data_IF_779249995628
#
_entry.id   IF_779249995628
#
_cell.length_a   1.000
_cell.length_b   1.000
_cell.length_c   1.000
_cell.angle_alpha   90.00
_cell.angle_beta   90.00
_cell.angle_gamma   90.00
#
_symmetry.space_group_name_H-M   'P 1'
#
loop_
_entity.id
_entity.type
_entity.pdbx_description
1 polymer ?
#
# COMPACT_ATOMS: atom_id res chain seq x y z
N UNK A 1 -39.23 2.91 -79.95
CA UNK A 1 -37.84 2.94 -81.16
C UNK A 1 -38.16 4.21 -81.31
N UNK A 2 -37.87 5.33 -80.74
CA UNK A 2 -37.17 6.60 -81.48
C UNK A 2 -35.69 6.29 -80.47
N UNK A 3 -34.66 6.81 -81.93
CA UNK A 3 -33.41 6.05 -81.94
C UNK A 3 -32.51 6.46 -80.78
N UNK A 4 -32.14 5.61 -80.33
CA UNK A 4 -31.18 5.60 -79.11
C UNK A 4 -30.12 6.40 -79.87
N UNK A 5 -29.58 6.60 -81.18
CA UNK A 5 -28.32 6.30 -81.96
C UNK A 5 -28.66 8.35 -82.43
N UNK A 6 -29.70 8.83 -82.40
CA UNK A 6 -30.00 10.46 -82.58
C UNK A 6 -29.83 11.02 -81.07
N UNK A 7 -30.23 10.45 -79.70
CA UNK A 7 -29.63 11.06 -78.76
C UNK A 7 -28.30 11.36 -78.44
N UNK A 8 -27.44 10.36 -78.83
CA UNK A 8 -25.97 9.98 -78.87
C UNK A 8 -25.27 10.98 -79.86
N UNK A 9 -26.14 11.63 -81.21
CA UNK A 9 -25.36 12.58 -81.92
C UNK A 9 -25.62 13.50 -81.59
N UNK A 10 -26.73 14.29 -81.04
CA UNK A 10 -27.73 14.99 -79.87
C UNK A 10 -25.79 15.48 -78.89
N UNK A 11 -25.68 15.12 -78.41
CA UNK A 11 -24.80 15.01 -76.94
C UNK A 11 -23.50 15.27 -77.95
N UNK A 12 -22.96 14.26 -78.94
CA UNK A 12 -22.04 14.92 -79.34
C UNK A 12 -21.31 16.00 -79.85
N UNK A 13 -22.16 16.91 -79.89
CA UNK A 13 -21.83 18.33 -80.58
C UNK A 13 -21.58 19.91 -79.82
N UNK A 14 -21.76 19.39 -78.13
CA UNK A 14 -21.59 20.74 -77.62
C UNK A 14 -20.85 20.25 -76.70
N UNK A 15 -19.87 19.46 -76.37
CA UNK A 15 -18.92 19.00 -75.70
C UNK A 15 -17.44 19.02 -76.07
N UNK A 16 -16.63 20.24 -76.30
CA UNK A 16 -15.23 20.09 -76.78
C UNK A 16 -15.05 18.82 -77.09
N UNK A 17 -14.26 18.21 -77.79
CA UNK A 17 -13.72 17.18 -77.90
C UNK A 17 -12.26 17.15 -76.93
N UNK A 18 -11.53 17.83 -76.87
CA UNK A 18 -10.18 18.50 -76.60
C UNK A 18 -10.39 18.31 -74.93
N UNK A 19 -11.57 18.57 -74.34
CA UNK A 19 -11.90 18.90 -73.16
C UNK A 19 -11.89 17.36 -72.41
N UNK A 20 -12.60 16.69 -73.00
CA UNK A 20 -12.68 15.40 -72.83
C UNK A 20 -11.52 14.45 -72.64
N UNK A 21 -10.85 14.59 -73.39
CA UNK A 21 -9.57 13.86 -73.77
C UNK A 21 -8.70 14.57 -72.73
N UNK A 22 -8.16 15.73 -72.32
CA UNK A 22 -7.77 16.16 -72.13
C UNK A 22 -8.19 15.81 -70.38
N UNK A 23 -9.13 15.38 -70.08
CA UNK A 23 -10.17 15.11 -68.42
C UNK A 23 -9.60 13.68 -68.75
N UNK A 24 -9.51 12.79 -69.63
CA UNK A 24 -9.18 11.29 -69.36
C UNK A 24 -7.65 10.89 -69.58
N UNK A 25 -6.81 12.10 -70.27
CA UNK A 25 -5.57 12.07 -69.90
C UNK A 25 -5.18 12.30 -68.41
N UNK A 26 -5.98 13.28 -67.59
CA UNK A 26 -5.69 13.91 -66.38
C UNK A 26 -6.15 12.19 -65.77
N UNK A 27 -7.31 11.93 -65.55
CA UNK A 27 -7.73 10.90 -64.95
C UNK A 27 -7.16 9.85 -65.10
N UNK A 28 -5.94 9.24 -66.21
CA UNK A 28 -4.93 8.45 -66.25
C UNK A 28 -4.05 8.39 -65.84
N UNK A 29 -3.15 9.63 -65.53
CA UNK A 29 -2.60 10.27 -64.88
C UNK A 29 -2.39 10.01 -63.39
N UNK A 30 -3.59 10.31 -62.94
CA UNK A 30 -3.37 10.11 -61.99
C UNK A 30 -3.97 8.72 -61.05
N UNK A 31 -4.10 7.94 -62.03
CA UNK A 31 -4.51 6.42 -62.04
C UNK A 31 -3.42 5.52 -61.67
N UNK A 32 -2.42 5.82 -63.01
CA UNK A 32 -0.83 6.06 -62.53
C UNK A 32 -0.32 6.29 -61.54
N UNK A 33 -0.14 7.22 -61.35
CA UNK A 33 0.54 7.93 -59.63
C UNK A 33 -0.25 7.07 -58.35
N UNK A 34 -1.68 6.64 -57.95
CA UNK A 34 -2.40 6.27 -57.40
C UNK A 34 -1.30 4.67 -56.91
N UNK A 35 -1.84 3.88 -58.60
CA UNK A 35 -0.61 2.77 -58.75
C UNK A 35 0.92 2.41 -57.96
N UNK A 36 1.39 3.71 -58.19
CA UNK A 36 3.00 3.89 -57.90
C UNK A 36 2.88 4.04 -56.21
N UNK A 37 1.81 4.93 -56.07
CA UNK A 37 1.69 4.55 -54.20
C UNK A 37 1.51 3.46 -53.95
N UNK A 38 0.42 2.51 -54.48
CA UNK A 38 -0.14 1.22 -53.88
C UNK A 38 1.37 0.49 -53.76
N UNK A 39 2.10 0.14 -55.14
CA UNK A 39 3.00 -0.27 -55.23
C UNK A 39 4.66 -0.32 -54.03
N UNK A 40 4.42 1.51 -53.41
CA UNK A 40 5.18 1.74 -52.78
C UNK A 40 4.89 1.04 -51.03
N UNK A 41 3.68 1.51 -51.05
CA UNK A 41 2.82 0.71 -49.97
C UNK A 41 3.13 -0.71 -49.88
N UNK A 42 3.17 -1.75 -50.35
CA UNK A 42 3.37 -3.32 -50.36
C UNK A 42 4.57 -3.36 -50.38
N UNK A 43 5.36 -2.73 -50.30
CA UNK A 43 7.19 -2.57 -50.66
C UNK A 43 7.62 -2.35 -49.01
N UNK A 44 6.60 -1.04 -48.24
CA UNK A 44 7.06 -0.78 -47.53
C UNK A 44 6.54 -1.89 -45.98
N UNK A 45 5.46 -2.70 -46.83
CA UNK A 45 4.60 -3.24 -45.89
C UNK A 45 5.53 -4.83 -45.73
N UNK A 46 6.36 -5.52 -46.74
CA UNK A 46 7.05 -6.59 -47.39
C UNK A 46 8.38 -6.06 -46.30
N UNK A 47 8.34 -4.65 -45.93
CA UNK A 47 9.77 -4.44 -45.47
C UNK A 47 9.79 -4.51 -43.75
N UNK A 48 8.34 -3.76 -43.41
CA UNK A 48 8.15 -3.92 -41.58
C UNK A 48 7.70 -5.55 -41.50
N UNK A 49 6.73 -6.33 -42.70
CA UNK A 49 7.27 -7.93 -41.85
C UNK A 49 8.24 -8.72 -41.88
N UNK A 50 9.14 -8.19 -42.30
CA UNK A 50 10.81 -8.33 -42.63
C UNK A 50 11.12 -8.04 -41.14
N UNK A 51 11.21 -6.86 -40.68
CA UNK A 51 11.85 -6.31 -39.38
C UNK A 51 10.91 -6.94 -38.31
N UNK A 52 9.35 -7.39 -38.55
CA UNK A 52 8.96 -8.50 -37.60
C UNK A 52 9.52 -9.56 -37.23
N UNK A 53 9.06 -10.12 -38.22
CA UNK A 53 9.98 -11.48 -38.40
C UNK A 53 11.23 -11.57 -37.85
N UNK A 54 12.16 -11.01 -37.96
CA UNK A 54 13.60 -10.72 -38.04
C UNK A 54 13.58 -10.54 -36.60
N UNK A 55 13.15 -9.65 -35.90
CA UNK A 55 12.96 -9.13 -34.31
C UNK A 55 12.25 -10.40 -33.89
N UNK A 56 11.28 -11.34 -34.41
CA UNK A 56 10.77 -11.94 -33.34
C UNK A 56 12.05 -13.75 -33.84
N UNK A 57 12.13 -13.84 -34.58
CA UNK A 57 13.75 -14.78 -34.74
C UNK A 57 14.61 -14.49 -33.84
N UNK A 58 14.87 -13.11 -33.84
CA UNK A 58 15.72 -12.53 -32.77
C UNK A 58 15.57 -12.70 -31.37
N UNK A 59 14.14 -12.38 -30.84
CA UNK A 59 13.55 -12.71 -29.75
C UNK A 59 13.55 -13.75 -29.24
N UNK A 60 13.19 -14.78 -30.26
CA UNK A 60 13.45 -16.46 -29.89
C UNK A 60 14.45 -16.71 -29.98
N UNK A 61 15.78 -16.44 -30.57
CA UNK A 61 17.01 -16.95 -30.28
C UNK A 61 17.78 -16.56 -28.87
N UNK A 62 17.40 -15.02 -28.90
CA UNK A 62 17.42 -14.40 -27.51
C UNK A 62 16.98 -14.86 -26.62
N UNK A 63 15.66 -15.60 -26.51
CA UNK A 63 14.74 -16.68 -25.38
C UNK A 63 15.47 -17.65 -24.84
N UNK A 64 16.00 -18.30 -26.34
CA UNK A 64 16.48 -19.50 -26.25
C UNK A 64 18.01 -19.32 -24.92
N UNK A 65 18.54 -18.22 -26.30
CA UNK A 65 20.16 -18.33 -24.94
C UNK A 65 20.10 -17.79 -23.70
N UNK A 66 18.71 -17.02 -23.71
CA UNK A 66 18.74 -16.80 -22.35
C UNK A 66 18.03 -17.94 -21.48
N UNK A 67 17.47 -18.79 -22.09
CA UNK A 67 16.81 -20.05 -21.17
C UNK A 67 18.42 -21.34 -21.43
N UNK A 68 18.85 -21.03 -22.37
CA UNK A 68 20.34 -21.78 -21.83
C UNK A 68 21.60 -21.37 -21.45
N UNK A 69 21.46 -20.12 -20.80
CA UNK A 69 22.34 -18.93 -20.11
C UNK A 69 21.74 -18.80 -18.23
N UNK A 70 20.56 -18.97 -18.13
CA UNK A 70 19.70 -18.69 -16.90
C UNK A 70 19.18 -20.10 -16.48
N UNK A 71 18.80 -21.49 -17.25
CA UNK A 71 18.17 -22.48 -17.23
C UNK A 71 17.20 -22.20 -15.88
N UNK A 72 16.57 -21.50 -16.27
CA UNK A 72 15.46 -20.76 -15.10
C UNK A 72 14.41 -19.73 -15.99
N UNK A 73 13.47 -19.65 -15.79
CA UNK A 73 11.85 -18.80 -15.97
C UNK A 73 11.94 -17.80 -14.51
N UNK A 74 11.91 -16.55 -15.42
CA UNK A 74 12.07 -15.71 -14.31
C UNK A 74 10.89 -15.42 -13.50
N UNK A 75 10.81 -16.35 -12.63
CA UNK A 75 9.36 -16.55 -11.93
C UNK A 75 10.38 -16.17 -10.22
N UNK A 76 9.59 -15.55 -9.94
CA UNK A 76 9.67 -15.41 -8.10
C UNK A 76 8.65 -15.84 -7.73
N UNK A 77 8.27 -16.17 -6.90
CA UNK A 77 6.65 -16.45 -5.84
C UNK A 77 7.35 -15.70 -4.41
N UNK A 78 6.66 -14.57 -4.47
CA UNK A 78 6.52 -13.32 -3.83
C UNK A 78 5.49 -13.84 -2.43
N UNK A 79 5.42 -13.29 -0.74
CA UNK A 79 4.61 -13.24 0.09
C UNK A 79 5.02 -14.46 1.34
N UNK A 80 5.84 -15.41 1.02
CA UNK A 80 5.78 -16.74 1.30
C UNK A 80 7.90 -17.24 1.41
N UNK A 81 7.41 -18.05 2.26
CA UNK A 81 8.90 -19.23 2.28
C UNK A 81 8.29 -20.94 2.48
N UNK A 82 9.88 -21.74 1.63
CA UNK A 82 9.45 -22.80 1.50
C UNK A 82 10.13 -23.73 3.10
N UNK A 83 9.07 -24.05 3.82
CA UNK A 83 9.33 -24.63 4.60
C UNK A 83 10.41 -25.98 4.92
N UNK A 84 10.49 -26.33 5.89
CA UNK A 84 11.25 -27.53 5.94
C UNK A 84 10.66 -28.56 5.67
N UNK A 85 9.47 -29.08 5.44
CA UNK A 85 8.78 -29.84 4.81
C UNK A 85 8.17 -29.85 3.57
N UNK A 86 8.90 -29.04 2.74
CA UNK A 86 8.75 -28.34 1.35
C UNK A 86 7.47 -27.97 0.44
N UNK A 87 6.70 -27.79 1.74
CA UNK A 87 5.23 -26.12 1.32
C UNK A 87 5.77 -24.96 1.28
N UNK A 88 5.56 -24.65 0.19
CA UNK A 88 5.43 -22.65 -0.05
C UNK A 88 3.73 -22.41 1.09
N UNK A 89 4.61 -21.29 2.40
CA UNK A 89 4.02 -20.88 3.59
C UNK A 89 3.87 -19.52 3.84
N UNK A 90 2.58 -18.93 3.26
CA UNK A 90 2.97 -17.58 3.64
C UNK A 90 3.16 -16.94 4.93
N UNK A 91 3.54 -15.68 5.01
CA UNK A 91 4.36 -15.24 6.54
C UNK A 91 3.24 -14.90 7.14
N UNK A 92 2.14 -14.84 6.30
CA UNK A 92 0.64 -14.56 7.02
C UNK A 92 -0.36 -15.59 7.56
N UNK A 93 0.34 -16.94 6.94
CA UNK A 93 -0.25 -18.35 7.64
C UNK A 93 -0.55 -18.26 8.76
N UNK A 94 0.19 -18.33 9.52
CA UNK A 94 -0.50 -17.79 11.20
C UNK A 94 -1.69 -17.24 11.83
N UNK A 95 -1.86 -16.21 10.71
CA UNK A 95 -2.92 -15.57 11.03
C UNK A 95 -4.44 -15.87 10.49
N UNK A 96 -4.02 -16.70 9.66
CA UNK A 96 -5.09 -16.96 8.57
C UNK A 96 -6.19 -17.74 9.38
N UNK A 97 -6.36 -18.67 10.43
CA UNK A 97 -7.23 -19.30 11.31
C UNK A 97 -8.05 -18.05 12.06
N UNK A 98 -7.68 -17.56 12.57
CA UNK A 98 -7.82 -16.08 13.67
C UNK A 98 -8.69 -14.96 12.27
N UNK A 99 -7.97 -14.98 11.51
CA UNK A 99 -9.04 -13.99 10.32
C UNK A 99 -9.78 -14.47 9.88
N UNK A 100 -10.31 -15.55 9.59
CA UNK A 100 -11.03 -16.64 9.09
C UNK A 100 -12.59 -16.80 10.15
N UNK A 101 -11.83 -16.81 11.39
CA UNK A 101 -12.74 -16.50 12.55
C UNK A 101 -13.01 -15.02 12.98
N UNK A 102 -12.27 -14.38 12.77
CA UNK A 102 -12.66 -13.16 12.75
C UNK A 102 -13.91 -12.16 12.10
N UNK A 103 -13.78 -12.92 10.63
CA UNK A 103 -14.67 -12.59 9.57
C UNK A 103 -15.70 -13.31 10.71
N UNK A 104 -16.41 -14.20 10.81
CA UNK A 104 -17.25 -15.18 10.93
C UNK A 104 -17.68 -14.64 12.27
N UNK A 105 -17.30 -13.82 13.25
CA UNK A 105 -17.47 -13.47 14.24
C UNK A 105 -17.96 -12.23 14.23
N UNK A 106 -17.51 -11.37 13.27
CA UNK A 106 -17.75 -9.69 12.32
C UNK A 106 -19.15 -9.79 11.70
N UNK A 107 -19.27 -11.31 11.27
CA UNK A 107 -20.71 -11.43 10.47
C UNK A 107 -21.74 -11.82 11.57
N UNK A 108 -21.42 -12.68 12.60
CA UNK A 108 -22.56 -12.89 13.23
C UNK A 108 -23.02 -11.30 14.56
N UNK A 109 -21.99 -11.06 14.80
CA UNK A 109 -22.27 -9.15 15.33
C UNK A 109 -23.09 -8.13 14.52
N UNK A 110 -22.76 -8.05 13.25
CA UNK A 110 -23.70 -7.58 12.48
C UNK A 110 -25.28 -8.13 12.82
N UNK A 111 -25.30 -9.54 12.21
CA UNK A 111 -26.37 -9.96 12.59
C UNK A 111 -27.85 -9.83 13.74
N UNK A 112 -26.72 -10.24 14.89
CA UNK A 112 -26.94 -9.35 16.46
C UNK A 112 -27.40 -8.28 16.26
N UNK A 113 -26.58 -7.02 16.24
CA UNK A 113 -26.79 -5.77 16.07
C UNK A 113 -28.12 -5.68 15.26
N UNK A 114 -28.48 -6.20 14.11
CA UNK A 114 -29.77 -6.17 13.25
C UNK A 114 -30.87 -6.10 13.87
N UNK A 115 -30.55 -8.05 14.74
CA UNK A 115 -31.76 -8.55 15.53
C UNK A 115 -32.44 -8.04 16.44
N UNK A 116 -31.21 -7.55 17.63
CA UNK A 116 -31.27 -7.85 18.52
C UNK A 116 -31.05 -5.61 19.03
N UNK A 117 -31.14 -5.40 18.15
CA UNK A 117 -30.70 -3.75 18.76
C UNK A 117 -31.96 -2.88 18.88
N UNK A 118 -33.09 -3.39 17.96
CA UNK A 118 -33.75 -2.49 17.78
C UNK A 118 -35.58 -2.89 18.85
N UNK A 119 -35.65 -1.85 19.52
CA UNK A 119 -36.60 -2.09 20.25
C UNK A 119 -38.35 -2.21 19.50
N UNK A 120 -38.89 -3.59 20.37
CA UNK A 120 -40.35 -3.27 19.65
C UNK A 120 -41.40 -3.14 20.84
N UNK A 121 -42.39 -3.29 20.32
CA UNK A 121 -43.33 -2.27 21.63
C UNK A 121 -44.50 -3.54 21.00
N UNK A 122 -44.89 -4.03 22.41
CA UNK A 122 -46.26 -5.08 22.52
C UNK A 122 -47.52 -4.07 23.12
N UNK A 123 -48.95 -4.36 22.42
CA UNK A 123 -49.41 -3.90 22.58
C UNK A 123 -50.78 -4.81 22.87
N UNK A 124 -51.59 -5.39 24.25
CA UNK A 124 -52.82 -5.63 24.20
C UNK A 124 -53.86 -5.47 23.28
N UNK A 125 -54.44 -6.80 22.75
CA UNK A 125 -55.44 -6.65 21.92
C UNK A 125 -56.78 -6.25 22.36
N UNK A 126 -57.64 -5.13 22.11
CA UNK A 126 -58.69 -4.41 22.32
C UNK A 126 -59.74 -5.55 22.11
N UNK A 127 -60.72 -5.86 23.34
CA UNK A 127 -62.08 -6.79 22.87
C UNK A 127 -62.73 -5.64 21.87
N UNK A 128 -63.51 -6.25 20.16
CA UNK A 128 -64.01 -5.61 19.82
C UNK A 128 -65.46 -4.91 20.31
N UNK A 129 -65.69 -3.70 20.16
CA UNK A 129 -66.37 -2.64 21.24
C UNK A 129 -67.80 -3.08 20.54
N UNK A 130 -68.12 -3.93 19.44
CA UNK A 130 -69.24 -3.87 18.99
C UNK A 130 -69.88 -5.68 18.98
N UNK A 131 -68.84 -6.33 19.28
CA UNK A 131 -69.57 -7.93 20.18
C UNK A 131 -68.82 -8.42 21.52
N UNK A 132 -67.79 -7.45 21.86
CA UNK A 132 -67.51 -7.30 23.19
C UNK A 132 -66.49 -8.63 23.51
N UNK A 133 -65.86 -8.78 22.43
CA UNK A 133 -64.67 -10.06 22.30
C UNK A 133 -65.66 -11.40 21.42
N UNK A 134 -66.70 -11.58 21.93
CA UNK A 134 -67.58 -13.02 21.16
C UNK A 134 -67.27 -13.27 19.69
N UNK A 135 -66.84 -12.43 19.01
CA UNK A 135 -66.48 -12.83 17.55
C UNK A 135 -68.31 -12.87 16.69
N UNK A 136 -68.85 -12.64 17.06
CA UNK A 136 -70.73 -12.98 16.66
C UNK A 136 -71.52 -11.82 17.26
N UNK A 137 -72.29 -11.15 16.16
CA UNK A 137 -73.50 -10.38 16.92
C UNK A 137 -74.99 -11.19 16.18
N UNK A 138 -75.63 -10.92 17.27
CA UNK A 138 -77.26 -11.28 17.08
C UNK A 138 -77.65 -10.43 15.58
N UNK A 139 -78.08 -10.91 14.20
CA UNK A 139 -78.90 -10.18 13.43
C UNK A 139 -79.89 -10.89 13.13
N UNK A 140 -81.07 -9.89 13.11
CA UNK A 140 -82.70 -10.80 12.45
C UNK A 140 -82.60 -11.45 11.69
N UNK A 141 -83.53 -12.05 11.60
CA UNK A 141 -83.02 -13.07 10.23
C UNK A 141 -84.36 -13.90 10.13
N UNK A 142 -85.41 -13.09 9.00
CA UNK A 142 -86.97 -13.70 8.51
C UNK A 142 -87.01 -15.00 8.35
N UNK A 143 -86.19 -15.88 7.50
CA UNK A 143 -85.85 -17.22 7.48
C UNK A 143 -85.55 -18.20 8.51
N UNK A 144 -84.94 -17.86 9.94
CA UNK A 144 -84.57 -18.82 11.12
C UNK A 144 -85.53 -19.14 11.93
N UNK A 145 -85.71 -20.05 12.32
CA UNK A 145 -86.80 -20.78 13.23
C UNK A 145 -86.86 -19.97 14.91
N UNK A 146 -85.85 -19.11 14.88
CA UNK A 146 -85.93 -18.55 16.06
C UNK A 146 -85.92 -16.86 16.09
N UNK A 147 -86.15 -16.66 14.85
CA UNK A 147 -86.10 -14.97 14.25
C UNK A 147 -84.80 -14.11 14.26
N UNK A 148 -83.71 -14.92 14.59
CA UNK A 148 -82.64 -14.42 15.01
C UNK A 148 -81.31 -15.34 14.73
N UNK A 149 -80.27 -15.11 13.87
CA UNK A 149 -79.19 -15.52 13.67
C UNK A 149 -77.94 -15.03 14.31
N UNK A 150 -77.04 -15.93 14.46
CA UNK A 150 -75.52 -15.31 15.03
C UNK A 150 -75.06 -14.92 13.96
N UNK A 151 -74.64 -13.71 13.65
CA UNK A 151 -73.74 -13.98 11.83
C UNK A 151 -72.07 -13.48 13.21
N UNK A 152 -71.29 -13.88 11.91
CA UNK A 152 -69.72 -12.78 12.43
C UNK A 152 -70.20 -11.34 12.32
N UNK A 153 -69.38 -11.38 13.39
CA UNK A 153 -69.61 -9.69 13.60
C UNK A 153 -68.35 -9.06 12.48
N UNK A 154 -69.12 -8.17 12.11
CA UNK A 154 -68.54 -7.26 10.57
C UNK A 154 -67.47 -6.14 11.19
N UNK A 155 -67.14 -5.69 12.49
CA UNK A 155 -66.50 -4.84 12.26
C UNK A 155 -65.28 -5.45 12.94
N UNK A 156 -64.83 -7.14 12.99
CA UNK A 156 -63.65 -7.82 13.21
C UNK A 156 -63.80 -9.05 12.93
N UNK A 157 -64.41 -9.32 11.82
CA UNK A 157 -64.88 -10.60 11.27
C UNK A 157 -64.23 -11.69 11.58
N UNK A 158 -65.58 -12.00 12.89
CA UNK A 158 -65.74 -12.78 13.29
C UNK A 158 -64.45 -13.27 14.81
N UNK A 159 -63.69 -12.44 14.70
CA UNK A 159 -62.19 -12.84 15.68
C UNK A 159 -61.93 -12.04 16.80
N UNK A 160 -63.56 -11.86 17.33
CA UNK A 160 -63.55 -11.08 18.74
C UNK A 160 -62.90 -9.88 19.11
N UNK A 161 -61.86 -9.85 18.75
CA UNK A 161 -60.39 -9.23 18.56
C UNK A 161 -59.97 -8.30 17.33
N UNK A 162 -59.97 -6.69 17.46
CA UNK A 162 -59.72 -5.64 16.65
C UNK A 162 -58.17 -5.35 16.31
N UNK A 163 -57.53 -5.81 15.33
CA UNK A 163 -56.37 -5.30 15.26
C UNK A 163 -56.12 -4.31 14.02
N UNK A 164 -55.22 -3.06 14.84
CA UNK A 164 -54.68 -2.02 14.03
C UNK A 164 -52.91 -2.16 13.06
N UNK A 165 -53.37 -1.59 11.76
CA UNK A 165 -51.91 -2.23 11.13
C UNK A 165 -50.79 -0.28 11.54
N UNK A 166 -49.91 -0.56 11.40
CA UNK A 166 -49.06 -1.04 10.07
C UNK A 166 -47.53 -1.13 10.56
N UNK A 167 -46.87 -2.16 11.88
CA UNK A 167 -45.75 -2.12 11.99
C UNK A 167 -46.05 -3.34 13.54
N UNK A 168 -46.00 -4.67 12.86
CA UNK A 168 -46.61 -5.65 13.52
C UNK A 168 -46.04 -6.40 14.72
N UNK A 169 -46.81 -6.47 15.96
CA UNK A 169 -46.39 -6.89 17.75
C UNK A 169 -46.48 -8.35 18.14
N UNK A 170 -45.89 -8.93 18.66
CA UNK A 170 -46.26 -10.18 19.14
C UNK A 170 -47.43 -10.48 20.32
N UNK A 171 -48.38 -11.03 20.10
CA UNK A 171 -49.48 -11.05 20.65
C UNK A 171 -49.31 -12.19 21.76
N UNK A 172 -49.67 -11.77 23.29
CA UNK A 172 -49.67 -12.49 24.17
C UNK A 172 -51.04 -12.74 24.70
N UNK A 173 -51.35 -12.90 25.49
CA UNK A 173 -52.77 -13.04 26.63
C UNK A 173 -52.41 -12.08 27.78
N UNK A 174 -53.11 -11.13 28.17
CA UNK A 174 -53.06 -10.23 28.85
C UNK A 174 -52.24 -10.51 30.57
N UNK A 175 -52.94 -12.06 30.96
CA UNK A 175 -52.33 -13.03 31.95
C UNK A 175 -51.21 -13.22 32.01
N UNK A 176 -50.93 -12.93 30.99
CA UNK A 176 -48.71 -13.43 30.65
C UNK A 176 -48.27 -12.34 30.26
N UNK A 177 -49.08 -11.30 30.70
CA UNK A 177 -47.98 -9.97 31.04
C UNK A 177 -47.75 -9.23 32.01
N UNK A 178 -46.57 -9.04 32.11
CA UNK A 178 -46.03 -9.48 33.86
C UNK A 178 -46.57 -7.76 34.70
N UNK A 179 -47.36 -6.99 34.03
CA UNK A 179 -47.47 -5.92 34.77
C UNK A 179 -48.62 -5.07 34.90
N UNK A 180 -50.03 -5.40 33.78
CA UNK A 180 -50.94 -5.14 33.59
C UNK A 180 -51.55 -3.75 32.99
N UNK A 181 -50.12 -3.26 32.64
CA UNK A 181 -49.79 -2.36 31.52
C UNK A 181 -50.54 -2.81 29.83
N UNK A 182 -51.42 -2.01 29.55
CA UNK A 182 -51.93 -2.16 27.98
C UNK A 182 -50.83 -2.07 26.87
N UNK A 183 -49.72 -1.63 27.27
CA UNK A 183 -48.81 -1.36 26.34
C UNK A 183 -46.81 -1.96 27.17
N UNK A 184 -46.28 -2.51 26.54
CA UNK A 184 -44.90 -2.77 27.29
C UNK A 184 -43.88 -2.10 26.11
N UNK A 185 -43.26 -1.59 26.12
CA UNK A 185 -41.93 -1.30 25.20
C UNK A 185 -41.11 -2.29 25.71
N UNK A 186 -40.09 -3.61 24.94
CA UNK A 186 -39.37 -4.48 25.19
C UNK A 186 -38.21 -3.62 25.09
N UNK A 187 -37.10 -3.67 25.56
CA UNK A 187 -36.20 -2.55 25.12
C UNK A 187 -35.30 -4.08 25.24
N UNK A 188 -34.53 -5.23 24.19
CA UNK A 188 -33.59 -6.25 24.01
C UNK A 188 -32.44 -6.01 25.04
N UNK A 189 -31.92 -6.79 25.52
CA UNK A 189 -30.89 -7.19 26.00
C UNK A 189 -29.49 -6.80 25.23
N UNK A 190 -29.03 -5.72 25.83
CA UNK A 190 -27.86 -4.93 25.45
C UNK A 190 -26.54 -5.54 25.78
N UNK A 191 -26.72 -6.53 26.29
CA UNK A 191 -25.89 -7.27 26.71
C UNK A 191 -25.32 -8.53 26.12
N UNK A 192 -25.85 -9.21 25.38
CA UNK A 192 -25.30 -10.02 23.72
C UNK A 192 -24.87 -8.95 22.87
N UNK A 193 -25.03 -7.69 22.70
CA UNK A 193 -24.38 -6.91 21.45
C UNK A 193 -23.03 -7.23 21.92
N UNK A 194 -22.93 -6.17 23.20
CA UNK A 194 -21.51 -6.36 24.09
C UNK A 194 -20.68 -7.50 23.97
N UNK A 195 -21.30 -8.68 24.51
CA UNK A 195 -20.39 -9.65 24.37
C UNK A 195 -20.08 -10.30 22.99
N UNK A 196 -20.84 -10.28 21.84
CA UNK A 196 -20.35 -10.12 20.18
C UNK A 196 -19.24 -9.34 20.27
N UNK A 197 -19.59 -8.30 20.56
CA UNK A 197 -18.43 -7.09 20.40
C UNK A 197 -17.40 -7.46 21.09
N UNK A 198 -17.21 -8.03 22.34
CA UNK A 198 -15.88 -8.45 23.30
C UNK A 198 -15.36 -9.39 22.73
N UNK A 199 -16.17 -10.49 21.68
CA UNK A 199 -15.41 -11.49 21.16
C UNK A 199 -14.93 -11.14 19.89
N UNK A 200 -15.41 -10.48 19.36
CA UNK A 200 -15.12 -10.13 18.17
C UNK A 200 -13.81 -9.50 17.99
N UNK A 201 -13.43 -8.50 19.20
CA UNK A 201 -12.66 -7.82 19.67
C UNK A 201 -11.36 -9.16 20.02
N UNK A 202 -11.32 -9.70 20.62
CA UNK A 202 -10.79 -11.14 21.34
C UNK A 202 -10.57 -11.51 20.12
N UNK A 203 -11.18 -12.33 18.69
CA UNK A 203 -10.60 -13.00 18.01
C UNK A 203 -9.66 -11.79 17.17
N UNK A 204 -10.17 -10.39 17.30
CA UNK A 204 -9.18 -9.34 16.69
C UNK A 204 -7.95 -9.28 16.76
N UNK A 205 -7.70 -9.74 18.46
CA UNK A 205 -6.38 -9.77 18.90
C UNK A 205 -5.48 -10.37 18.90
N UNK A 206 -6.32 -11.94 18.69
CA UNK A 206 -5.01 -13.30 18.51
C UNK A 206 -4.47 -13.05 16.73
N UNK A 207 -5.91 -12.16 16.10
CA UNK A 207 -4.93 -12.02 14.22
C UNK A 207 -3.82 -10.97 14.74
N UNK A 208 -4.04 -9.55 15.45
CA UNK A 208 -2.41 -9.16 15.98
C UNK A 208 -1.72 -9.59 16.43
N UNK A 209 -1.53 -10.40 17.48
CA UNK A 209 -0.97 -10.76 17.34
C UNK A 209 0.04 -12.20 16.98
N UNK A 210 -0.72 -13.02 16.66
CA UNK A 210 -0.29 -13.80 15.33
C UNK A 210 0.68 -12.79 14.40
N UNK A 211 0.26 -11.70 13.97
CA UNK A 211 0.99 -10.89 12.82
C UNK A 211 2.09 -10.09 13.73
N UNK A 212 2.33 -10.21 14.76
CA UNK A 212 3.40 -9.71 15.56
C UNK A 212 3.17 -8.03 15.85
N UNK A 213 2.33 -7.56 15.44
CA UNK A 213 1.54 -5.90 15.43
C UNK A 213 0.96 -5.33 16.51
N UNK A 214 1.11 -6.26 17.79
CA UNK A 214 0.77 -5.41 19.10
C UNK A 214 2.19 -4.87 19.32
N UNK A 215 1.44 -3.59 19.74
CA UNK A 215 2.37 -2.15 20.77
C UNK A 215 1.56 -2.61 21.97
N UNK A 216 2.44 -2.93 22.79
CA UNK A 216 2.26 -2.71 23.63
C UNK A 216 1.83 -1.87 24.90
N UNK A 217 1.09 -0.77 25.49
CA UNK A 217 0.50 0.18 25.83
C UNK A 217 2.36 0.04 27.15
N UNK A 218 2.14 2.26 27.35
CA UNK A 218 3.15 2.29 27.35
C UNK A 218 3.56 1.91 29.36
N UNK A 219 2.29 0.99 29.53
CA UNK A 219 2.36 0.72 31.22
C UNK A 219 3.01 -0.77 31.69
N UNK A 220 3.55 -1.38 30.34
CA UNK A 220 3.95 -2.66 30.69
C UNK A 220 5.01 -3.00 30.84
N UNK A 221 5.42 -3.44 31.66
CA UNK A 221 7.48 -4.01 32.03
C UNK A 221 8.54 -3.46 30.63
N UNK A 222 9.20 -2.38 30.74
CA UNK A 222 10.39 -2.81 29.94
C UNK A 222 11.40 -4.10 28.98
N UNK A 223 10.85 -4.84 30.14
CA UNK A 223 11.19 -6.33 29.39
C UNK A 223 10.41 -6.94 28.67
N UNK A 224 8.76 -6.74 28.98
CA UNK A 224 8.14 -7.22 28.25
C UNK A 224 8.05 -6.49 26.68
N UNK A 225 7.73 -5.37 26.77
CA UNK A 225 8.32 -4.07 25.53
C UNK A 225 9.74 -5.21 24.28
N UNK A 226 10.60 -5.11 25.07
CA UNK A 226 12.09 -5.84 24.58
C UNK A 226 11.71 -7.04 24.07
N UNK A 227 10.82 -7.82 24.65
CA UNK A 227 10.84 -9.32 24.33
C UNK A 227 9.75 -9.12 22.74
N UNK A 228 8.23 -8.09 23.11
CA UNK A 228 7.60 -8.16 21.85
C UNK A 228 7.95 -7.43 20.59
N UNK A 229 9.41 -6.38 21.01
CA UNK A 229 9.82 -5.59 19.68
C UNK A 229 10.77 -6.61 18.79
N UNK A 230 11.56 -7.41 19.82
CA UNK A 230 12.34 -8.82 19.03
C UNK A 230 11.53 -9.83 18.20
N UNK A 231 10.23 -10.05 18.64
CA UNK A 231 9.52 -11.18 17.95
C UNK A 231 9.15 -10.38 16.55
N UNK A 232 9.03 -8.87 16.44
CA UNK A 232 8.19 -7.92 15.50
C UNK A 232 9.62 -8.32 14.77
N UNK A 233 10.81 -7.76 15.25
CA UNK A 233 12.16 -7.53 14.48
C UNK A 233 12.23 -8.92 13.42
N UNK A 234 12.33 -10.29 14.36
CA UNK A 234 12.37 -11.74 13.70
C UNK A 234 11.48 -11.60 12.68
N UNK A 235 10.30 -11.17 12.45
CA UNK A 235 9.46 -11.54 11.65
C UNK A 235 10.12 -10.42 10.05
N UNK A 236 10.01 -9.29 10.55
CA UNK A 236 10.62 -7.73 9.85
C UNK A 236 11.48 -8.52 8.60
N UNK A 237 12.72 -8.63 9.67
CA UNK A 237 13.70 -9.46 9.30
C UNK A 237 13.93 -10.50 8.30
N UNK A 238 12.93 -11.57 8.26
CA UNK A 238 12.58 -12.44 7.55
C UNK A 238 11.76 -12.48 6.39
N UNK A 239 10.79 -12.14 6.49
CA UNK A 239 10.34 -10.93 5.15
C UNK A 239 11.84 -10.01 3.80
N UNK A 240 12.26 -9.62 4.84
CA UNK A 240 13.20 -8.38 4.43
C UNK A 240 14.42 -9.69 3.54
N UNK A 241 14.60 -10.88 4.72
CA UNK A 241 15.74 -11.41 4.10
C UNK A 241 15.22 -12.02 2.79
N UNK A 242 13.69 -12.83 2.37
CA UNK A 242 12.99 -12.96 1.47
C UNK A 242 13.15 -12.30 -0.14
N UNK A 243 12.72 -10.69 0.56
CA UNK A 243 12.53 -10.17 -0.08
C UNK A 243 14.12 -9.27 -0.62
N UNK A 244 15.56 -9.17 -0.14
CA UNK A 244 16.82 -8.98 -0.91
C UNK A 244 17.03 -10.05 -1.28
N UNK A 245 17.50 -11.75 -0.66
CA UNK A 245 18.41 -12.50 -1.04
C UNK A 245 17.69 -13.51 -2.55
N UNK A 246 16.08 -13.26 -2.55
CA UNK A 246 15.45 -13.87 -3.70
C UNK A 246 14.67 -13.14 -4.25
N UNK A 247 13.57 -12.24 -3.86
CA UNK A 247 13.52 -11.56 -4.64
C UNK A 247 13.76 -10.32 -5.71
N UNK A 248 14.29 -9.22 -5.31
CA UNK A 248 15.30 -8.18 -5.66
C UNK A 248 16.38 -9.36 -6.44
N UNK A 249 17.41 -9.81 -5.59
CA UNK A 249 18.38 -10.42 -6.57
C UNK A 249 18.19 -11.55 -7.33
N UNK A 250 16.89 -12.00 -7.54
CA UNK A 250 16.70 -12.98 -8.96
C UNK A 250 16.35 -11.97 -9.74
N UNK A 251 15.31 -10.64 -9.36
CA UNK A 251 15.02 -10.24 -10.52
C UNK A 251 15.90 -9.32 -10.92
N UNK A 252 16.85 -8.93 -10.03
CA UNK A 252 18.04 -7.73 -11.05
C UNK A 252 18.67 -9.26 -11.47
N UNK A 253 19.16 -10.32 -10.98
CA UNK A 253 20.08 -11.33 -12.07
C UNK A 253 19.49 -11.72 -13.64
N UNK A 254 17.72 -11.90 -13.29
CA UNK A 254 17.34 -12.39 -14.44
C UNK A 254 17.77 -11.00 -15.53
N UNK A 255 16.99 -9.49 -15.22
CA UNK A 255 17.32 -8.61 -15.75
C UNK A 255 18.89 -8.32 -16.30
N UNK A 256 19.58 -8.45 -15.74
CA UNK A 256 20.96 -8.34 -16.09
C UNK A 256 21.38 -9.92 -17.65
N UNK A 257 20.70 -10.86 -17.00
CA UNK A 257 21.13 -12.00 -18.01
C UNK A 257 20.38 -11.82 -19.54
N UNK A 258 19.28 -10.95 -19.06
CA UNK A 258 18.53 -10.38 -20.55
C UNK A 258 18.91 -9.20 -21.27
N UNK A 259 19.49 -8.64 -20.75
CA UNK A 259 20.46 -7.10 -21.27
C UNK A 259 21.62 -7.75 -21.42
N UNK A 260 22.41 -8.60 -21.06
CA UNK A 260 23.72 -8.55 -21.35
C UNK A 260 23.78 -10.39 -20.93
N UNK A 261 23.54 -10.60 -22.83
CA UNK A 261 24.21 -12.37 -23.22
C UNK A 261 25.19 -12.87 -22.65
N UNK A 262 26.45 -11.36 -22.59
CA UNK A 262 27.62 -12.32 -22.35
C UNK A 262 27.76 -13.11 -21.12
N UNK A 263 28.58 -14.30 -21.00
CA UNK A 263 28.62 -15.27 -19.79
C UNK A 263 29.81 -14.42 -19.04
N UNK A 264 29.57 -14.05 -18.32
CA UNK A 264 30.50 -13.70 -16.61
C UNK A 264 30.56 -11.96 -16.33
N UNK A 265 29.47 -11.17 -17.31
CA UNK A 265 29.19 -9.74 -16.22
C UNK A 265 28.28 -9.42 -15.50
N UNK A 266 27.87 -10.42 -15.00
CA UNK A 266 26.81 -10.80 -14.29
C UNK A 266 26.93 -11.03 -12.90
N UNK A 267 28.00 -9.83 -12.51
CA UNK A 267 28.53 -9.76 -10.51
C UNK A 267 28.09 -8.70 -10.09
N UNK A 268 26.47 -8.73 -9.72
CA UNK A 268 26.21 -7.52 -8.78
C UNK A 268 26.06 -7.73 -7.13
N UNK A 269 25.98 -7.06 -6.49
CA UNK A 269 25.94 -7.14 -4.95
C UNK A 269 25.03 -6.45 -4.67
N UNK A 270 23.98 -6.84 -4.05
CA UNK A 270 23.19 -5.99 -3.32
C UNK A 270 23.40 -6.08 -1.49
N UNK A 271 23.59 -4.76 -1.17
CA UNK A 271 23.74 -4.55 0.14
C UNK A 271 22.42 -4.31 1.07
N UNK A 272 22.28 -5.22 1.48
CA UNK A 272 21.10 -6.00 2.66
C UNK A 272 20.74 -4.17 3.85
N UNK A 273 19.91 -4.18 4.25
CA UNK A 273 19.79 -3.32 5.33
C UNK A 273 20.37 -4.81 6.77
N UNK A 274 20.58 -4.12 7.57
CA UNK A 274 21.34 -5.01 8.53
C UNK A 274 20.26 -5.10 10.26
N UNK A 275 19.33 -4.02 9.67
CA UNK A 275 18.43 -3.45 10.79
C UNK A 275 17.47 -2.10 10.46
N UNK A 276 16.22 -2.88 11.02
CA UNK A 276 14.97 -2.31 10.35
C UNK A 276 14.36 -1.39 11.37
N UNK A 277 14.86 -1.25 12.00
CA UNK A 277 14.88 -0.13 13.26
C UNK A 277 14.78 1.10 12.76
N UNK A 278 13.66 2.16 12.88
CA UNK A 278 13.33 3.56 12.18
C UNK A 278 13.84 4.22 13.90
N UNK A 279 15.23 4.24 13.74
CA UNK A 279 15.44 5.15 14.44
C UNK A 279 15.27 6.55 14.45
N UNK A 280 14.84 7.40 15.69
CA UNK A 280 14.48 8.96 15.46
C UNK A 280 15.56 9.41 15.57
N UNK A 281 15.93 10.82 15.13
CA UNK A 281 16.95 11.58 16.17
C UNK A 281 17.18 11.96 17.46
N UNK A 282 16.44 11.84 17.81
CA UNK A 282 16.42 11.13 19.32
C UNK A 282 16.88 9.80 19.91
N UNK A 283 16.43 8.87 19.52
CA UNK A 283 17.34 7.65 19.48
C UNK A 283 18.88 8.11 19.03
N UNK A 284 18.71 8.43 18.00
CA UNK A 284 20.55 8.49 17.34
C UNK A 284 21.36 8.86 18.56
N UNK A 285 20.97 9.97 18.82
CA UNK A 285 22.01 11.17 19.94
C UNK A 285 21.39 10.53 21.01
N UNK A 286 20.92 9.42 22.15
CA UNK A 286 20.94 8.97 23.25
C UNK A 286 21.62 7.84 22.88
N UNK A 287 21.67 7.02 21.42
CA UNK A 287 22.71 6.19 21.56
C UNK A 287 24.09 6.61 21.39
N UNK A 288 24.17 7.85 20.91
CA UNK A 288 25.74 8.25 20.87
C UNK A 288 26.06 8.83 22.14
N UNK A 289 25.40 9.10 22.83
CA UNK A 289 25.50 9.77 24.50
C UNK A 289 26.08 8.30 25.24
N UNK A 290 25.72 7.79 24.92
CA UNK A 290 25.13 6.42 26.00
C UNK A 290 27.01 5.91 25.58
N UNK A 291 27.07 5.44 24.04
CA UNK A 291 28.47 5.26 23.75
C UNK A 291 29.47 6.08 23.93
N UNK A 292 28.89 7.27 24.25
CA UNK A 292 30.62 8.03 24.49
C UNK A 292 30.57 7.78 26.42
N UNK A 293 29.60 7.98 26.86
CA UNK A 293 29.40 7.29 28.58
C UNK A 293 30.40 5.76 29.06
N UNK A 294 29.79 5.58 27.86
CA UNK A 294 30.30 3.77 28.05
C UNK A 294 31.86 3.70 27.54
N UNK A 295 32.56 4.90 27.24
CA UNK A 295 33.95 4.62 26.65
C UNK A 295 34.09 3.98 25.08
N UNK A 296 33.48 3.92 24.36
CA UNK A 296 33.23 3.23 23.31
C UNK A 296 34.69 4.09 22.57
N UNK A 297 35.41 2.90 21.56
CA UNK A 297 36.12 3.35 20.52
C UNK A 297 36.27 4.95 19.73
N UNK A 298 37.05 5.21 19.63
CA UNK A 298 36.56 6.74 18.73
C UNK A 298 36.27 6.73 17.41
N UNK A 299 36.96 5.39 17.05
CA UNK A 299 36.22 5.46 15.63
C UNK A 299 34.71 4.93 15.23
N UNK A 300 34.10 4.29 16.37
CA UNK A 300 32.69 4.11 16.29
C UNK A 300 31.77 5.21 17.00
N UNK A 301 32.43 5.78 17.87
CA UNK A 301 31.83 7.21 18.21
C UNK A 301 31.60 8.19 16.48
N UNK A 302 32.67 8.17 15.86
CA UNK A 302 32.32 8.70 14.40
C UNK A 302 31.51 8.02 13.94
N UNK A 303 31.33 7.05 13.74
CA UNK A 303 30.24 6.55 12.68
C UNK A 303 28.71 6.98 13.48
N UNK A 304 29.02 7.15 14.69
CA UNK A 304 27.69 6.92 15.17
C UNK A 304 27.15 8.25 15.35
N UNK A 305 27.95 9.24 15.25
CA UNK A 305 27.87 11.07 14.75
C UNK A 305 27.41 11.25 13.63
N UNK A 306 27.75 10.32 12.84
CA UNK A 306 27.57 10.66 11.24
C UNK A 306 26.13 10.31 11.29
N UNK A 307 25.66 8.88 11.62
CA UNK A 307 24.41 7.96 11.41
C UNK A 307 23.86 9.19 12.22
N UNK A 308 23.85 9.68 12.86
CA UNK A 308 22.98 11.01 13.47
C UNK A 308 22.86 12.12 12.58
N UNK A 309 23.81 12.28 11.84
CA UNK A 309 24.16 13.96 10.80
C UNK A 309 23.13 13.27 9.50
N UNK A 310 23.58 12.16 9.20
CA UNK A 310 22.55 11.46 7.96
C UNK A 310 21.05 11.59 8.17
N UNK A 311 20.52 11.09 8.97
CA UNK A 311 19.20 11.53 9.65
C UNK A 311 18.24 12.66 9.84
N UNK A 312 19.65 13.62 10.79
CA UNK A 312 18.98 14.93 11.33
C UNK A 312 18.82 16.35 10.24
N UNK A 313 19.83 16.05 9.18
CA UNK A 313 20.20 16.44 8.35
C UNK A 313 20.16 15.58 6.72
N UNK A 314 18.96 14.77 6.72
CA UNK A 314 18.28 14.00 5.60
C UNK A 314 18.04 14.92 3.96
N UNK A 315 17.59 16.05 3.96
CA UNK A 315 17.80 16.96 2.96
C UNK A 315 18.54 17.98 3.04
N UNK A 316 19.80 18.31 3.31
CA UNK A 316 20.47 19.50 3.57
C UNK A 316 22.50 18.66 3.51
N UNK A 317 22.36 18.06 1.83
CA UNK A 317 23.64 17.47 1.45
C UNK A 317 25.11 18.43 1.72
N UNK A 318 25.00 19.74 1.90
CA UNK A 318 26.44 20.44 2.36
C UNK A 318 26.43 20.49 3.55
N UNK A 319 25.26 20.12 4.83
CA UNK A 319 25.97 19.77 6.13
C UNK A 319 26.01 18.24 6.09
N UNK A 320 25.54 17.47 5.53
CA UNK A 320 26.30 16.35 5.40
C UNK A 320 27.81 16.13 4.79
N UNK A 321 28.22 16.46 4.10
CA UNK A 321 29.53 16.96 3.33
C UNK A 321 30.16 17.44 4.35
N UNK A 322 29.81 18.83 4.91
CA UNK A 322 30.61 19.47 6.08
C UNK A 322 31.08 18.65 7.12
N UNK A 323 29.79 17.70 7.72
CA UNK A 323 30.24 16.89 9.01
C UNK A 323 30.90 15.84 8.27
N UNK A 324 31.08 15.26 7.50
CA UNK A 324 32.01 13.96 6.60
C UNK A 324 33.40 14.60 6.57
N UNK A 325 33.60 15.69 6.04
CA UNK A 325 34.80 16.78 6.41
C UNK A 325 35.46 17.06 7.42
N UNK A 326 34.80 17.30 8.77
CA UNK A 326 35.30 17.44 9.83
C UNK A 326 35.61 16.14 10.86
N UNK A 327 34.53 15.04 10.68
CA UNK A 327 35.15 13.68 11.18
C UNK A 327 36.23 13.27 10.25
N UNK A 328 36.71 13.47 9.36
CA UNK A 328 37.96 13.10 8.67
C UNK A 328 39.16 13.99 9.00
N UNK A 329 39.13 14.76 9.16
CA UNK A 329 39.88 16.06 9.44
C UNK A 329 40.61 15.94 10.48
N UNK A 330 39.52 16.01 11.40
CA UNK A 330 39.57 16.35 12.94
C UNK A 330 39.26 15.00 14.10
N UNK A 331 40.30 14.51 14.17
CA UNK A 331 40.78 13.64 15.04
C UNK A 331 39.90 13.19 16.33
N UNK A 332 39.40 15.18 16.71
CA UNK A 332 39.29 15.09 18.38
C UNK A 332 37.86 15.52 18.01
N UNK A 333 37.24 15.63 17.10
CA UNK A 333 35.61 15.90 16.64
C UNK A 333 34.62 15.29 17.91
N UNK A 334 35.00 14.40 17.97
CA UNK A 334 33.88 13.84 18.67
C UNK A 334 34.41 13.56 20.40
N UNK A 335 35.48 13.82 20.55
CA UNK A 335 36.15 13.39 22.01
C UNK A 335 35.32 15.07 22.89
N UNK A 336 34.74 14.42 24.06
CA UNK A 336 34.36 15.07 25.28
C UNK A 336 35.96 16.37 25.79
N UNK A 337 34.98 17.48 26.23
CA UNK A 337 36.00 18.45 26.52
C UNK A 337 36.90 17.83 27.36
N UNK A 338 36.47 16.88 28.38
CA UNK A 338 37.47 15.90 29.36
C UNK A 338 38.31 15.18 28.59
N UNK A 339 38.14 14.96 27.98
CA UNK A 339 39.14 13.40 27.10
C UNK A 339 40.31 14.70 25.98
N UNK A 340 39.87 15.58 25.78
CA UNK A 340 40.77 16.61 25.37
C UNK A 340 41.59 17.04 26.44
N UNK A 341 41.04 17.54 27.18
CA UNK A 341 42.03 17.81 28.30
C UNK A 341 42.94 16.86 29.04
N UNK A 342 42.86 15.65 29.14
CA UNK A 342 43.44 14.33 29.78
C UNK A 342 44.18 14.33 28.33
N UNK A 343 43.94 14.12 27.30
CA UNK A 343 44.91 14.15 25.95
C UNK A 343 46.01 15.10 26.26
N UNK A 344 45.65 16.67 26.35
CA UNK A 344 46.75 17.23 26.75
C UNK A 344 47.81 16.94 27.88
N UNK A 345 47.06 16.85 28.71
CA UNK A 345 48.19 16.63 30.22
C UNK A 345 48.76 15.19 29.87
N UNK A 346 48.24 14.56 29.09
CA UNK A 346 49.46 13.68 28.23
C UNK A 346 50.30 13.59 27.72
N UNK A 347 50.36 14.90 27.06
CA UNK A 347 50.88 15.03 25.85
C UNK A 347 50.90 14.72 24.50
N UNK A 348 49.42 13.75 24.79
CA UNK A 348 49.61 12.84 23.30
C UNK A 348 48.84 13.80 22.80
N UNK A 349 47.97 14.78 22.51
CA UNK A 349 48.04 16.05 21.44
C UNK A 349 48.44 17.28 21.88
N UNK A 350 48.58 18.34 21.23
CA UNK A 350 49.19 19.72 21.35
C UNK A 350 48.28 21.06 21.21
N UNK A 351 48.91 22.05 21.77
CA UNK A 351 48.04 23.02 21.52
C UNK A 351 47.46 23.74 20.33
N UNK A 352 48.18 23.27 19.01
CA UNK A 352 48.13 23.59 18.06
C UNK A 352 46.82 22.73 17.68
N UNK A 353 47.01 21.47 18.08
CA UNK A 353 45.85 20.22 17.53
C UNK A 353 43.89 20.87 17.28
N UNK A 354 44.54 21.42 18.80
CA UNK A 354 42.98 21.87 20.02
C UNK A 354 42.47 23.06 19.30
N UNK A 355 43.60 23.96 19.18
CA UNK A 355 42.94 25.36 17.89
C UNK A 355 42.54 24.71 16.76
N UNK A 356 43.26 23.87 16.05
CA UNK A 356 42.87 23.83 14.71
C UNK A 356 41.26 23.00 15.12
N UNK A 357 41.20 21.94 15.54
CA UNK A 357 40.31 21.21 15.76
C UNK A 357 39.07 22.11 15.83
N UNK A 358 39.14 23.14 16.77
CA UNK A 358 38.42 24.70 17.45
C UNK A 358 37.71 25.53 16.11
N UNK A 359 38.95 25.65 15.55
CA UNK A 359 38.70 26.55 14.24
C UNK A 359 38.22 25.82 12.74
N UNK A 360 38.70 24.20 12.77
CA UNK A 360 38.48 23.52 11.73
C UNK A 360 36.79 23.96 10.92
N UNK A 361 35.79 24.38 11.47
CA UNK A 361 34.28 24.47 11.06
C UNK A 361 33.72 25.71 10.83
N UNK A 362 34.84 26.79 11.25
CA UNK A 362 34.57 28.15 10.98
C UNK A 362 35.56 28.63 10.17
N UNK A 363 36.64 27.64 9.44
CA UNK A 363 37.59 27.95 8.11
C UNK A 363 36.95 27.34 7.04
N UNK A 364 35.81 25.83 7.17
CA UNK A 364 35.11 25.15 6.44
C UNK A 364 33.94 26.18 5.77
N UNK A 365 33.14 26.99 6.94
CA UNK A 365 32.35 28.08 6.52
C UNK A 365 32.49 29.30 5.80
N UNK A 366 33.99 29.70 6.01
CA UNK A 366 34.37 30.54 5.62
C UNK A 366 34.96 30.14 4.19
N UNK A 367 35.23 28.97 3.78
CA UNK A 367 35.91 28.28 2.54
C UNK A 367 34.43 28.33 1.31
N UNK A 368 33.45 27.64 1.84
CA UNK A 368 32.00 27.79 1.62
C UNK A 368 31.46 29.21 1.10
N UNK A 369 31.94 30.30 2.05
CA UNK A 369 31.59 32.00 1.79
C UNK A 369 32.20 32.35 0.38
N UNK A 370 33.30 31.98 0.44
CA UNK A 370 34.52 32.59 -1.02
C UNK A 370 34.45 32.00 -1.68
N UNK A 371 34.45 30.29 -2.02
CA UNK A 371 34.68 29.49 -3.14
C UNK A 371 33.10 28.82 -3.69
N UNK A 372 31.99 29.31 -3.23
CA UNK A 372 30.75 28.86 -2.99
C UNK A 372 30.16 27.51 -2.94
N UNK A 373 28.80 27.24 -2.54
CA UNK A 373 28.67 25.76 -2.47
C UNK A 373 28.47 24.99 -3.07
N UNK A 374 28.16 25.41 -4.38
CA UNK A 374 28.42 24.21 -5.45
C UNK A 374 29.83 23.65 -5.62
N UNK A 375 31.36 24.57 -5.51
CA UNK A 375 32.23 24.20 -5.18
C UNK A 375 32.60 23.18 -4.58
N UNK A 376 32.45 23.83 -3.14
CA UNK A 376 32.36 22.72 -1.89
C UNK A 376 31.92 21.49 -2.34
N UNK A 377 30.66 21.32 -2.79
CA UNK A 377 29.85 20.06 -3.23
C UNK A 377 30.92 18.88 -4.28
N UNK A 378 31.34 19.81 -5.17
CA UNK A 378 31.97 18.90 -6.24
C UNK A 378 33.68 19.05 -5.56
N UNK A 379 33.86 19.67 -5.06
CA UNK A 379 35.43 19.36 -4.75
C UNK A 379 35.90 18.05 -3.88
N UNK A 380 37.31 17.33 -4.50
CA UNK A 380 37.66 16.45 -3.67
C UNK A 380 38.12 16.98 -2.56
N UNK A 381 37.79 16.10 -1.56
CA UNK A 381 38.76 16.14 0.08
C UNK A 381 40.14 16.51 0.16
N UNK A 382 40.72 15.86 -0.87
CA UNK A 382 42.41 16.20 -0.89
C UNK A 382 42.55 18.06 -1.64
N UNK A 383 41.55 18.68 -2.24
CA UNK A 383 41.47 20.12 -2.77
C UNK A 383 41.23 20.81 -1.59
N UNK A 384 40.07 20.45 -1.12
CA UNK A 384 39.71 21.04 0.34
C UNK A 384 40.29 21.03 1.84
N UNK A 385 41.56 19.88 1.55
CA UNK A 385 42.29 19.88 2.39
C UNK A 385 43.34 20.71 2.24
N UNK A 386 43.52 21.19 1.44
CA UNK A 386 44.59 22.03 0.62
C UNK A 386 44.50 23.42 0.69
N UNK A 387 43.08 23.67 0.27
CA UNK A 387 42.78 24.90 0.74
C UNK A 387 42.57 25.32 2.40
N UNK A 388 41.92 24.36 3.16
CA UNK A 388 41.99 24.91 4.31
C UNK A 388 43.52 24.60 4.89
N UNK A 389 44.96 24.17 4.69
CA UNK A 389 46.05 24.14 4.93
C UNK A 389 46.07 25.21 4.42
N UNK A 390 46.28 25.93 3.36
CA UNK A 390 47.05 27.56 2.77
C UNK A 390 46.67 28.50 4.25
N UNK A 391 45.89 28.19 4.73
CA UNK A 391 45.26 29.53 6.26
C UNK A 391 45.92 29.00 7.16
N UNK A 392 47.00 28.26 7.10
CA UNK A 392 47.70 27.72 8.65
C UNK A 392 49.20 28.34 8.40
N UNK A 393 49.13 29.07 7.30
CA UNK A 393 50.79 29.84 7.21
C UNK A 393 50.77 31.30 7.08
N UNK A 394 49.55 32.23 7.24
CA UNK A 394 49.41 33.38 6.99
C UNK A 394 49.06 33.90 8.44
N UNK A 395 49.10 33.57 9.60
CA UNK A 395 49.09 33.91 11.02
C UNK A 395 50.67 33.78 11.89
#
# INVERSE_FOLDING_TARGET
MADVTEVIHKISYEVNSESLINATKAIQLQIAELQKLSAALDRHFVSFNKLSDGNERQLGQLGQQVEVTSKRLPLTVAGGEWNTQGYYDSYFSKAKAAADDFISSYSAAQLVDKEASHPYIVEASTDCPDCQGRGHVQRDCESCPTGVELAQCPACGGNGQVSRNPGQRMIIPHEEMKNGTPIQIVNPDVNINIHHRSVCRQVMQLVIEALHLHKTDEAQSGVAKAIDQERLYKFINTISNDMFDKIIHDTLRDIIAYRNAEPGANAFRIIKPTQFRIKTGADLLAEYSEGTKAGMPVFIRRRMAMDFVDKQYSGDELMKKKAQLITELDELSVLSTEEITTLHGTGAITREDITYSRRLPLLIDELIHTRGAHWFMNAAIKDIKASSSHNRTMD
#
